data_IF_017465378891
#
_entry.id   IF_017465378891
#
_cell.length_a   1.000
_cell.length_b   1.000
_cell.length_c   1.000
_cell.angle_alpha   90.00
_cell.angle_beta   90.00
_cell.angle_gamma   90.00
#
_symmetry.space_group_name_H-M   'P 1'
#
loop_
_entity.id
_entity.type
_entity.pdbx_description
1 polymer ?
#
# COMPACT_ATOMS: atom_id res chain seq x y z
N UNK A 1 5.78 -10.89 -16.29
CA UNK A 1 5.43 -9.94 -15.19
C UNK A 1 4.57 -8.61 -15.71
N UNK A 2 3.90 -8.72 -14.39
CA UNK A 2 2.63 -7.76 -14.12
C UNK A 2 3.37 -6.55 -13.14
N UNK A 3 3.67 -5.58 -12.80
CA UNK A 3 4.35 -5.05 -11.65
C UNK A 3 4.95 -5.89 -10.63
N UNK A 4 6.24 -5.54 -11.58
CA UNK A 4 7.43 -6.98 -11.01
C UNK A 4 8.01 -6.11 -9.24
N UNK A 5 7.69 -5.28 -8.70
CA UNK A 5 8.20 -4.58 -7.43
C UNK A 5 8.00 -5.37 -6.51
N UNK A 6 6.59 -5.78 -6.22
CA UNK A 6 6.34 -6.39 -4.83
C UNK A 6 6.83 -8.37 -4.98
N UNK A 7 7.07 -9.01 -6.19
CA UNK A 7 7.17 -10.20 -6.49
C UNK A 7 8.69 -10.52 -6.24
N UNK A 8 9.62 -8.39 -6.47
CA UNK A 8 11.00 -8.86 -6.85
C UNK A 8 11.33 -8.83 -5.09
N UNK A 9 10.43 -7.95 -4.67
CA UNK A 9 11.23 -7.58 -2.96
C UNK A 9 10.55 -9.38 -2.00
N UNK A 10 9.62 -9.62 -2.35
CA UNK A 10 9.21 -10.67 -1.60
C UNK A 10 10.21 -12.11 -2.17
N UNK A 11 10.85 -12.26 -3.39
CA UNK A 11 11.77 -13.65 -3.60
C UNK A 11 12.83 -13.18 -3.11
N UNK A 12 13.28 -11.76 -3.15
CA UNK A 12 14.40 -11.69 -2.46
C UNK A 12 14.61 -11.24 -0.74
N UNK A 13 14.21 -11.19 -0.59
CA UNK A 13 13.46 -11.05 1.42
C UNK A 13 13.22 -12.67 2.03
N UNK A 14 12.16 -13.18 1.10
CA UNK A 14 12.25 -14.94 1.47
C UNK A 14 13.16 -15.99 0.99
N UNK A 15 13.87 -16.07 0.13
CA UNK A 15 14.24 -17.10 -0.93
C UNK A 15 15.44 -16.46 -1.63
N UNK A 16 16.43 -15.08 -0.91
CA UNK A 16 17.25 -14.62 -1.80
C UNK A 16 17.28 -14.63 -3.40
N UNK A 17 16.56 -14.46 -3.62
CA UNK A 17 16.20 -14.71 -4.94
C UNK A 17 16.39 -13.43 -5.96
N UNK A 18 17.24 -12.99 -7.31
CA UNK A 18 16.93 -12.01 -7.52
C UNK A 18 16.95 -11.75 -8.96
N UNK A 19 15.36 -11.47 -9.25
CA UNK A 19 15.05 -11.22 -10.55
C UNK A 19 16.12 -10.38 -11.76
N UNK A 20 15.95 -11.01 -12.64
CA UNK A 20 16.92 -10.46 -14.00
C UNK A 20 15.99 -10.38 -15.29
N UNK A 21 16.47 -10.04 -16.80
CA UNK A 21 16.19 -10.11 -17.65
C UNK A 21 13.91 -9.83 -17.63
N UNK A 22 13.66 -9.24 -17.13
CA UNK A 22 12.28 -8.80 -16.61
C UNK A 22 11.58 -8.29 -17.63
N UNK A 23 11.02 -8.86 -18.47
CA UNK A 23 9.43 -8.30 -19.18
C UNK A 23 8.34 -7.34 -18.39
N UNK A 24 8.62 -6.21 -17.94
CA UNK A 24 7.52 -5.94 -16.97
C UNK A 24 6.22 -5.27 -17.79
N UNK A 25 5.03 -5.42 -18.15
CA UNK A 25 4.15 -4.74 -18.40
C UNK A 25 3.29 -3.73 -18.54
N UNK A 26 3.78 -3.51 -16.77
CA UNK A 26 3.12 -2.15 -16.41
C UNK A 26 4.43 -1.30 -16.65
N UNK A 27 5.48 -1.00 -17.11
CA UNK A 27 6.54 -0.47 -17.27
C UNK A 27 6.61 -0.61 -18.16
N UNK A 28 6.59 -1.15 -19.50
CA UNK A 28 6.31 -1.14 -20.92
C UNK A 28 5.21 0.13 -20.86
N UNK A 29 3.54 -0.21 -20.57
CA UNK A 29 2.70 0.87 -20.90
C UNK A 29 3.26 2.27 -20.15
N UNK A 30 3.87 2.28 -19.37
CA UNK A 30 4.11 3.48 -18.51
C UNK A 30 4.97 4.40 -19.98
N UNK A 31 6.61 3.47 -20.07
CA UNK A 31 6.77 4.21 -21.09
C UNK A 31 6.44 4.52 -22.69
N UNK A 32 5.88 3.62 -22.74
CA UNK A 32 4.80 3.78 -24.29
C UNK A 32 4.19 5.15 -23.87
N UNK A 33 3.26 5.60 -22.78
CA UNK A 33 2.44 6.74 -22.13
C UNK A 33 3.24 7.86 -22.16
N UNK A 34 4.55 7.79 -21.87
CA UNK A 34 5.68 8.70 -21.67
C UNK A 34 5.34 9.29 -23.28
N UNK A 35 5.53 8.37 -23.75
CA UNK A 35 6.54 8.44 -25.17
C UNK A 35 4.90 9.11 -26.05
N UNK A 36 3.84 9.25 -25.68
CA UNK A 36 2.15 9.73 -26.30
C UNK A 36 2.45 11.08 -25.41
N UNK A 37 3.05 11.62 -24.82
CA UNK A 37 3.14 12.80 -23.64
C UNK A 37 2.67 13.00 -22.70
N UNK A 38 2.29 12.32 -21.64
CA UNK A 38 1.84 11.70 -20.49
C UNK A 38 3.20 12.22 -19.54
N UNK A 39 2.80 12.61 -18.72
CA UNK A 39 4.36 13.19 -18.06
C UNK A 39 4.01 12.25 -16.79
N UNK A 40 3.00 12.23 -16.02
CA UNK A 40 2.71 11.27 -14.87
C UNK A 40 1.43 10.19 -15.10
N UNK A 41 2.59 9.04 -16.55
CA UNK A 41 1.06 8.03 -16.98
C UNK A 41 0.44 7.41 -15.42
N UNK A 42 -0.82 6.81 -15.17
CA UNK A 42 -0.88 5.88 -14.36
C UNK A 42 -0.87 4.45 -14.24
N UNK A 43 -0.41 4.07 -12.98
CA UNK A 43 -0.92 2.52 -13.33
C UNK A 43 -1.98 1.83 -13.79
N UNK A 44 -2.16 0.57 -14.93
CA UNK A 44 -3.77 0.20 -14.70
C UNK A 44 -3.58 -0.91 -14.00
N UNK A 45 -4.59 -1.77 -13.91
CA UNK A 45 -5.04 -3.03 -13.73
C UNK A 45 -4.99 -3.75 -14.63
N UNK A 46 -4.73 -5.03 -13.75
CA UNK A 46 -4.53 -6.49 -14.80
C UNK A 46 -5.34 -6.36 -15.95
N UNK A 47 -6.76 -6.23 -15.61
CA UNK A 47 -7.71 -5.89 -16.46
C UNK A 47 -7.62 -4.83 -17.67
N UNK A 48 -7.17 -3.47 -17.13
CA UNK A 48 -7.41 -2.62 -18.52
C UNK A 48 -5.82 -2.56 -18.92
N UNK A 49 -5.02 -3.29 -18.55
CA UNK A 49 -3.71 -3.63 -19.42
C UNK A 49 -4.09 -4.63 -20.61
N UNK A 50 -4.76 -5.78 -20.28
CA UNK A 50 -5.23 -6.85 -21.61
C UNK A 50 -6.10 -6.31 -22.27
N UNK A 51 -7.25 -4.91 -21.81
CA UNK A 51 -8.03 -5.04 -22.42
C UNK A 51 -7.52 -3.60 -23.95
N UNK A 52 -5.89 -2.90 -23.08
CA UNK A 52 -5.53 -2.00 -24.31
C UNK A 52 -5.06 -2.72 -24.84
N UNK A 53 -3.84 -3.65 -24.62
CA UNK A 53 -3.15 -4.29 -25.13
C UNK A 53 -3.31 -6.13 -26.17
N UNK A 54 -4.67 -6.38 -25.81
CA UNK A 54 -5.40 -7.50 -26.54
C UNK A 54 -6.70 -7.36 -27.37
N UNK A 55 -6.95 -6.64 -26.62
CA UNK A 55 -8.37 -6.36 -27.17
C UNK A 55 -9.05 -7.44 -26.99
N UNK A 56 -8.99 -8.50 -26.29
CA UNK A 56 -9.23 -9.74 -25.53
C UNK A 56 -9.91 -9.39 -24.07
N UNK A 57 -10.82 -8.48 -23.84
CA UNK A 57 -11.40 -8.33 -22.19
C UNK A 57 -11.38 -10.13 -21.97
N UNK A 58 -10.83 -10.66 -21.56
CA UNK A 58 -11.40 -12.13 -20.76
C UNK A 58 -12.42 -11.82 -20.02
N UNK A 59 -13.46 -13.06 -20.25
CA UNK A 59 -14.69 -12.86 -19.27
C UNK A 59 -14.71 -12.90 -17.96
N UNK A 60 -14.72 -11.82 -17.80
CA UNK A 60 -14.32 -11.74 -16.02
C UNK A 60 -15.17 -12.01 -15.33
N UNK A 61 -16.36 -12.63 -15.37
CA UNK A 61 -17.75 -12.79 -14.34
C UNK A 61 -17.46 -13.79 -13.19
N UNK A 62 -16.70 -15.02 -13.32
CA UNK A 62 -16.15 -15.88 -12.46
C UNK A 62 -15.38 -15.37 -11.50
N UNK A 63 -14.15 -14.65 -12.38
CA UNK A 63 -13.29 -14.08 -11.63
C UNK A 63 -13.07 -12.95 -10.48
N UNK A 64 -14.78 -12.37 -10.89
CA UNK A 64 -15.13 -11.16 -10.00
C UNK A 64 -15.61 -11.83 -8.44
N UNK A 65 -16.03 -13.07 -8.56
CA UNK A 65 -16.58 -13.88 -7.75
C UNK A 65 -15.39 -14.52 -6.98
N UNK A 66 -14.36 -14.99 -7.98
CA UNK A 66 -13.33 -15.54 -6.68
C UNK A 66 -12.61 -14.54 -5.95
N UNK A 67 -12.33 -12.96 -6.55
CA UNK A 67 -12.14 -12.23 -6.09
C UNK A 67 -12.79 -11.67 -4.72
N UNK A 68 -13.69 -11.66 -4.87
CA UNK A 68 -15.00 -11.40 -3.80
C UNK A 68 -14.92 -12.70 -2.70
N UNK A 69 -14.80 -14.09 -3.15
CA UNK A 69 -14.10 -14.60 -1.97
C UNK A 69 -12.66 -14.08 -1.04
N UNK A 70 -12.29 -14.20 -1.72
CA UNK A 70 -10.54 -13.48 -1.02
C UNK A 70 -10.57 -12.51 -0.11
N UNK A 71 -11.31 -11.34 -0.75
CA UNK A 71 -11.60 -9.91 -0.80
C UNK A 71 -13.00 -9.77 0.71
N UNK A 72 -14.05 -10.64 0.31
CA UNK A 72 -14.94 -10.42 1.15
C UNK A 72 -15.46 -11.40 2.69
N UNK A 73 -14.43 -13.06 1.88
CA UNK A 73 -14.91 -13.84 2.98
C UNK A 73 -14.04 -14.79 3.31
N UNK A 74 -13.08 -14.87 2.61
CA UNK A 74 -11.88 -15.70 3.30
C UNK A 74 -10.56 -14.88 3.03
N UNK A 75 -10.19 -14.48 4.31
CA UNK A 75 -9.01 -13.48 4.23
C UNK A 75 -7.76 -14.33 3.77
N UNK A 76 -7.38 -15.42 4.42
CA UNK A 76 -6.92 -16.91 4.57
C UNK A 76 -6.67 -17.71 2.72
N UNK A 77 -7.60 -17.80 1.95
CA UNK A 77 -7.83 -17.64 0.94
C UNK A 77 -6.81 -18.50 0.37
N UNK A 78 -5.81 -17.95 -0.07
CA UNK A 78 -4.07 -18.27 -0.87
C UNK A 78 -3.64 -18.87 0.26
N UNK A 79 -3.63 -19.12 1.19
CA UNK A 79 -3.07 -19.89 2.16
C UNK A 79 -3.58 -21.28 2.32
N UNK A 80 -5.07 -21.80 1.80
CA UNK A 80 -5.69 -22.96 2.20
C UNK A 80 -5.16 -23.82 1.42
N UNK A 81 -5.09 -25.49 1.62
CA UNK A 81 -4.44 -25.86 1.64
C UNK A 81 -5.17 -27.33 1.36
N UNK A 82 -5.56 -28.88 0.40
CA UNK A 82 -4.84 -27.94 -1.07
C UNK A 82 -5.86 -27.07 -1.33
N UNK A 83 -4.49 -26.49 -2.90
CA UNK A 83 -5.13 -25.59 -3.55
C UNK A 83 -6.35 -26.21 -4.40
N UNK A 84 -7.71 -25.78 -4.74
CA UNK A 84 -8.61 -26.29 -5.57
C UNK A 84 -8.53 -25.59 -7.10
N UNK A 85 -9.32 -26.18 -7.92
CA UNK A 85 -8.82 -26.22 -9.35
C UNK A 85 -9.40 -24.97 -9.70
N UNK A 86 -10.11 -24.11 -8.74
CA UNK A 86 -10.97 -22.41 -9.33
C UNK A 86 -9.39 -21.74 -8.62
N UNK A 87 -8.78 -21.61 -7.78
CA UNK A 87 -7.68 -21.24 -7.38
C UNK A 87 -6.87 -21.50 -8.29
N UNK A 88 -6.30 -22.20 -8.86
CA UNK A 88 -5.29 -22.83 -9.73
C UNK A 88 -6.14 -21.88 -11.12
N UNK A 89 -6.94 -22.38 -11.67
CA UNK A 89 -7.21 -21.67 -12.76
C UNK A 89 -7.21 -20.01 -12.59
N UNK A 90 -7.47 -19.29 -11.67
CA UNK A 90 -7.59 -18.10 -11.40
C UNK A 90 -6.19 -17.51 -11.56
N UNK A 91 -5.00 -18.26 -10.67
CA UNK A 91 -3.82 -18.23 -10.48
C UNK A 91 -2.89 -18.37 -12.17
N UNK A 92 -3.09 -19.13 -13.14
CA UNK A 92 -2.34 -19.34 -13.94
C UNK A 92 -3.32 -18.50 -15.25
N UNK A 93 -4.35 -18.06 -14.84
CA UNK A 93 -5.22 -17.25 -15.59
C UNK A 93 -4.41 -15.70 -15.94
N UNK A 94 -3.96 -15.47 -14.65
CA UNK A 94 -3.14 -14.39 -14.57
C UNK A 94 -2.33 -13.35 -15.35
N UNK A 95 -1.53 -15.62 -15.85
CA UNK A 95 -0.47 -15.48 -16.42
C UNK A 95 -0.83 -15.47 -17.72
N UNK A 96 -1.90 -15.85 -18.43
CA UNK A 96 -2.12 -16.74 -19.34
C UNK A 96 -2.40 -15.16 -20.15
N UNK A 97 -3.30 -14.50 -19.13
CA UNK A 97 -3.98 -13.02 -19.92
C UNK A 97 -3.18 -12.52 -20.70
N UNK A 98 -1.30 -12.32 -20.27
CA UNK A 98 -0.45 -11.45 -21.07
C UNK A 98 0.25 -12.17 -22.12
N UNK A 99 0.46 -13.49 -22.49
CA UNK A 99 0.92 -14.23 -23.42
C UNK A 99 0.23 -14.89 -23.98
N UNK A 100 0.28 -14.81 -25.53
CA UNK A 100 1.49 -13.80 -26.15
C UNK A 100 1.36 -12.66 -26.72
N UNK A 101 0.05 -12.36 -26.20
CA UNK A 101 -0.66 -10.71 -27.08
C UNK A 101 -0.37 -9.39 -26.52
N UNK A 102 -0.34 -9.16 -25.40
CA UNK A 102 0.37 -8.49 -24.37
C UNK A 102 1.60 -7.68 -24.70
N UNK A 103 2.49 -8.67 -24.86
CA UNK A 103 3.76 -9.19 -24.25
C UNK A 103 4.49 -8.43 -26.13
N UNK A 104 3.79 -8.95 -26.79
CA UNK A 104 3.99 -9.32 -28.38
C UNK A 104 3.65 -7.63 -28.46
N UNK A 105 2.63 -6.89 -27.94
CA UNK A 105 2.24 -5.67 -29.40
C UNK A 105 3.03 -4.39 -28.33
N UNK A 106 3.30 -4.70 -27.11
CA UNK A 106 4.16 -3.94 -25.93
C UNK A 106 5.92 -4.28 -26.76
N UNK A 107 6.18 -5.30 -26.71
CA UNK A 107 7.75 -5.62 -27.67
C UNK A 107 8.26 -4.75 -28.70
N UNK A 108 7.03 -5.12 -29.85
CA UNK A 108 7.43 -4.55 -31.04
C UNK A 108 6.93 -3.23 -31.07
N UNK A 109 6.28 -2.41 -30.14
CA UNK A 109 6.21 -1.06 -30.19
C UNK A 109 7.55 -0.55 -29.79
N UNK A 110 8.17 -1.02 -28.26
CA UNK A 110 9.51 -0.35 -27.96
C UNK A 110 10.49 -0.74 -28.57
N UNK A 111 10.39 -1.57 -29.86
CA UNK A 111 11.55 -1.95 -30.84
C UNK A 111 11.48 -0.91 -31.44
N UNK A 112 10.14 -0.98 -32.34
CA UNK A 112 9.98 0.11 -33.27
C UNK A 112 10.47 1.87 -32.77
N UNK A 113 10.15 2.32 -31.59
CA UNK A 113 10.23 3.28 -31.14
C UNK A 113 11.46 3.60 -30.47
N UNK A 114 12.45 2.43 -30.62
CA UNK A 114 13.64 2.75 -30.11
C UNK A 114 13.65 2.98 -28.41
N UNK A 115 12.43 2.40 -27.89
CA UNK A 115 12.52 2.28 -26.22
C UNK A 115 12.91 1.50 -25.12
N UNK A 116 13.31 0.45 -26.10
CA UNK A 116 14.11 -0.37 -25.15
C UNK A 116 15.63 -0.39 -24.21
N UNK A 117 16.15 0.67 -24.35
CA UNK A 117 17.09 1.43 -23.15
C UNK A 117 16.53 1.76 -22.12
N UNK A 118 15.50 2.82 -22.43
CA UNK A 118 15.04 3.50 -20.89
C UNK A 118 14.36 2.26 -20.45
N UNK A 119 13.01 1.66 -21.00
CA UNK A 119 12.52 -0.01 -20.99
C UNK A 119 13.44 -0.79 -19.52
N UNK A 120 14.38 -0.80 -20.08
CA UNK A 120 15.25 -1.60 -19.27
C UNK A 120 15.63 -1.07 -17.82
N UNK A 121 16.02 0.33 -17.96
CA UNK A 121 16.21 0.93 -17.39
C UNK A 121 15.43 1.48 -16.27
N UNK A 122 14.32 1.21 -16.20
CA UNK A 122 13.05 1.59 -15.19
C UNK A 122 12.35 0.12 -15.15
N UNK A 123 12.71 -0.98 -15.75
CA UNK A 123 12.63 -2.29 -14.89
C UNK A 123 13.63 -2.85 -13.85
N UNK A 124 14.35 -2.21 -14.16
CA UNK A 124 15.67 -2.48 -13.21
C UNK A 124 15.59 -1.43 -11.91
N UNK A 125 15.38 -0.09 -11.82
CA UNK A 125 14.83 0.44 -11.11
C UNK A 125 13.44 -0.24 -10.15
N UNK A 126 12.66 -1.09 -10.94
CA UNK A 126 11.46 -1.78 -9.96
C UNK A 126 11.81 -2.53 -9.64
N UNK A 127 12.64 -3.17 -10.07
CA UNK A 127 13.59 -4.56 -9.21
C UNK A 127 13.39 -4.13 -8.03
N UNK A 128 14.65 -3.07 -8.10
CA UNK A 128 15.38 -2.28 -6.94
C UNK A 128 14.91 -1.83 -6.18
N UNK A 129 13.66 -0.82 -6.34
CA UNK A 129 12.91 0.13 -5.44
C UNK A 129 12.90 -0.16 -4.31
N UNK A 130 11.98 -1.11 -3.79
CA UNK A 130 12.35 -2.51 -2.41
C UNK A 130 13.20 -2.46 -1.93
N UNK A 131 13.72 -3.09 -2.92
CA UNK A 131 15.30 -3.81 -1.73
C UNK A 131 16.87 -2.91 -1.38
N UNK A 132 16.49 -1.63 -2.42
CA UNK A 132 17.52 -0.40 -2.19
C UNK A 132 16.96 0.47 -2.02
N UNK A 133 17.49 1.21 -0.84
CA UNK A 133 17.09 2.50 -0.20
C UNK A 133 17.23 3.53 -1.17
N UNK A 134 18.59 3.92 -1.87
CA UNK A 134 19.00 4.78 -3.29
C UNK A 134 18.11 4.74 -3.95
N UNK A 135 17.94 3.59 -4.45
CA UNK A 135 17.55 3.56 -5.49
C UNK A 135 16.02 4.27 -4.98
N UNK A 136 15.10 3.88 -4.46
CA UNK A 136 13.89 4.35 -3.93
C UNK A 136 13.57 5.55 -3.81
N UNK A 137 14.94 6.29 -3.47
CA UNK A 137 15.16 8.07 -3.31
C UNK A 137 15.22 8.82 -4.10
N UNK A 138 16.03 7.74 -5.11
CA UNK A 138 16.03 8.65 -6.44
C UNK A 138 15.00 8.69 -7.07
N UNK A 139 14.34 7.46 -6.96
CA UNK A 139 13.06 7.49 -7.82
C UNK A 139 11.77 8.34 -7.21
N UNK A 140 11.80 8.56 -5.40
CA UNK A 140 11.14 9.22 -5.26
C UNK A 140 11.25 10.90 -5.51
N UNK A 141 12.59 10.91 -5.44
CA UNK A 141 13.36 12.69 -5.98
C UNK A 141 12.87 12.97 -7.54
N UNK A 142 12.82 12.14 -8.28
CA UNK A 142 12.67 12.05 -9.71
C UNK A 142 10.80 12.38 -9.97
N UNK A 143 9.97 11.09 -8.68
CA UNK A 143 8.36 11.51 -9.45
C UNK A 143 8.14 13.12 -8.54
N UNK A 144 8.72 13.35 -7.32
CA UNK A 144 8.69 14.33 -6.71
C UNK A 144 8.70 16.12 -7.74
N UNK A 145 9.96 16.03 -8.76
CA UNK A 145 10.10 17.18 -9.15
C UNK A 145 9.12 17.11 -10.39
N UNK A 146 8.87 15.95 -11.28
CA UNK A 146 7.72 16.11 -12.32
C UNK A 146 6.15 16.44 -11.51
N UNK A 147 5.84 16.13 -10.71
CA UNK A 147 4.38 16.80 -9.87
C UNK A 147 4.82 17.94 -9.79
N UNK A 148 6.48 18.51 -8.96
CA UNK A 148 5.77 20.17 -8.68
C UNK A 148 6.07 20.72 -10.06
N UNK A 149 6.48 20.20 -11.02
CA UNK A 149 6.71 20.96 -12.29
C UNK A 149 5.42 20.63 -12.77
N UNK A 150 4.29 19.84 -12.86
CA UNK A 150 3.33 19.74 -13.58
C UNK A 150 2.45 20.56 -13.00
N UNK A 151 2.29 20.55 -11.15
CA UNK A 151 1.55 21.66 -10.28
C UNK A 151 1.87 22.77 -10.60
N UNK A 152 3.42 23.39 -11.12
CA UNK A 152 3.40 24.95 -11.38
C UNK A 152 3.20 25.09 -12.30
N UNK A 153 2.77 24.38 -13.26
CA UNK A 153 2.39 24.50 -14.84
C UNK A 153 0.99 24.62 -14.94
N UNK A 154 0.39 23.98 -13.85
CA UNK A 154 -1.28 24.28 -13.47
C UNK A 154 -1.71 25.40 -13.02
N UNK A 155 -1.10 26.02 -12.14
CA UNK A 155 -0.92 27.74 -10.92
C UNK A 155 -0.88 28.38 -12.21
N UNK A 156 0.34 28.51 -12.78
CA UNK A 156 0.25 29.42 -14.18
C UNK A 156 -0.89 29.66 -15.07
N UNK A 157 -1.96 28.53 -15.38
CA UNK A 157 -2.98 28.22 -16.51
C UNK A 157 -3.59 29.12 -15.59
N UNK A 158 -4.16 28.47 -14.84
CA UNK A 158 -5.32 28.98 -13.70
C UNK A 158 -5.09 30.63 -13.24
N UNK A 159 -4.18 31.41 -13.30
CA UNK A 159 -3.78 32.01 -12.61
C UNK A 159 -4.40 33.37 -11.90
N UNK A 160 -5.76 33.92 -12.70
CA UNK A 160 -6.98 34.48 -12.79
C UNK A 160 -8.60 33.64 -13.02
N UNK A 161 -8.09 32.74 -12.83
CA UNK A 161 -9.54 31.71 -12.88
C UNK A 161 -9.25 30.73 -11.55
N UNK A 162 -10.47 30.58 -11.46
CA UNK A 162 -10.91 29.74 -10.47
C UNK A 162 -10.76 28.18 -11.07
N UNK A 163 -9.74 27.35 -10.23
CA UNK A 163 -9.53 26.13 -10.39
C UNK A 163 -10.96 25.39 -10.28
N UNK A 164 -11.05 24.56 -10.73
CA UNK A 164 -12.27 23.29 -10.09
C UNK A 164 -11.52 21.64 -10.61
N UNK A 165 -12.15 20.67 -9.83
CA UNK A 165 -11.46 19.86 -9.98
C UNK A 165 -11.93 18.81 -11.43
N UNK A 166 -13.11 18.82 -11.56
CA UNK A 166 -13.19 18.43 -12.77
C UNK A 166 -13.02 18.92 -14.17
N UNK A 167 -12.42 20.00 -14.12
CA UNK A 167 -11.38 20.74 -15.39
C UNK A 167 -10.10 19.98 -15.41
N UNK A 168 -9.24 19.17 -14.17
CA UNK A 168 -8.06 18.96 -14.27
C UNK A 168 -8.19 17.83 -15.38
N UNK A 169 -6.53 17.50 -16.05
CA UNK A 169 -6.18 16.56 -16.79
C UNK A 169 -5.72 15.32 -15.74
N UNK A 170 -5.86 14.34 -16.43
CA UNK A 170 -5.49 12.79 -15.94
C UNK A 170 -3.54 13.44 -15.21
N UNK A 171 -2.79 13.70 -15.56
CA UNK A 171 -1.55 14.05 -15.31
C UNK A 171 -1.92 15.27 -13.91
N UNK A 172 -2.33 16.07 -13.81
CA UNK A 172 -3.13 16.98 -12.79
C UNK A 172 -3.78 16.50 -11.63
N UNK A 173 -5.10 15.89 -12.33
CA UNK A 173 -4.93 15.05 -10.74
C UNK A 173 -4.39 14.18 -10.21
N UNK A 174 -3.54 13.30 -11.20
CA UNK A 174 -2.66 12.27 -10.46
C UNK A 174 -1.57 12.87 -9.97
N UNK A 175 -0.71 14.02 -10.23
CA UNK A 175 -0.09 15.53 -9.79
C UNK A 175 -0.50 15.90 -7.90
N UNK A 176 -1.96 15.59 -7.86
CA UNK A 176 -2.81 16.46 -6.68
C UNK A 176 -2.56 15.03 -5.61
N UNK A 177 -2.88 13.85 -6.38
CA UNK A 177 -3.25 12.23 -5.46
C UNK A 177 -1.77 12.36 -5.14
N UNK A 178 -0.84 12.30 -5.83
CA UNK A 178 1.05 12.19 -5.21
C UNK A 178 1.77 12.99 -3.98
N UNK A 179 0.77 14.33 -4.35
CA UNK A 179 1.44 15.82 -3.94
C UNK A 179 0.99 15.58 -2.07
N UNK A 180 2.03 15.65 -1.31
CA UNK A 180 1.34 15.38 0.57
C UNK A 180 1.16 17.27 0.50
N UNK A 181 -0.12 17.09 1.39
CA UNK A 181 -0.32 18.66 1.85
C UNK A 181 0.21 19.28 2.43
N UNK A 182 1.17 18.90 2.92
CA UNK A 182 2.40 20.00 3.76
C UNK A 182 2.86 20.29 2.48
N UNK A 183 3.43 20.22 1.40
CA UNK A 183 4.20 20.40 0.75
C UNK A 183 3.09 21.78 -0.41
N UNK A 184 1.81 21.72 -0.33
CA UNK A 184 1.19 22.07 -1.25
C UNK A 184 1.03 23.48 -0.67
N UNK A 185 1.29 24.03 0.49
CA UNK A 185 0.99 25.45 1.25
C UNK A 185 2.79 25.59 0.65
N UNK A 186 3.44 25.08 -0.09
CA UNK A 186 4.85 25.48 -0.21
C UNK A 186 4.86 26.09 -1.83
N UNK A 187 3.64 25.75 -2.58
CA UNK A 187 3.72 25.99 -3.73
C UNK A 187 2.71 27.53 -4.05
N UNK A 188 1.29 27.15 -3.72
CA UNK A 188 0.52 28.72 -3.76
C UNK A 188 -0.59 28.52 -2.67
N UNK A 189 -1.08 29.53 -1.94
CA UNK A 189 -2.40 29.49 -1.39
C UNK A 189 -3.60 28.52 -2.54
N UNK A 190 -3.21 28.71 -4.05
CA UNK A 190 -4.43 28.07 -4.64
C UNK A 190 -4.34 26.61 -4.77
N UNK A 191 -2.94 26.19 -5.01
CA UNK A 191 -2.15 24.56 -5.15
C UNK A 191 -3.03 24.22 -3.46
N UNK A 192 -2.82 24.84 -2.54
CA UNK A 192 -3.28 24.17 -1.01
C UNK A 192 -4.06 24.19 -0.82
N UNK A 193 -5.28 24.84 -1.23
CA UNK A 193 -6.79 25.38 -1.19
C UNK A 193 -7.31 23.80 -2.51
N UNK A 194 -6.70 23.87 -3.24
CA UNK A 194 -7.17 22.39 -4.38
C UNK A 194 -7.10 21.69 -3.90
N UNK A 195 -5.92 21.14 -3.66
CA UNK A 195 -5.34 19.86 -2.67
C UNK A 195 -5.89 19.52 -1.24
N UNK A 196 -6.26 20.46 -0.81
CA UNK A 196 -7.73 20.46 0.57
C UNK A 196 -8.75 20.20 0.05
N UNK A 197 -9.40 20.66 -1.41
CA UNK A 197 -10.36 20.09 -2.05
C UNK A 197 -10.72 18.40 -2.28
N UNK A 198 -9.33 18.31 -2.88
CA UNK A 198 -9.33 16.99 -3.43
C UNK A 198 -9.27 15.98 -2.30
N UNK A 199 -8.29 16.17 -1.33
CA UNK A 199 -8.93 15.08 -0.02
C UNK A 199 -10.27 15.02 0.27
N UNK A 200 -10.85 15.89 0.47
CA UNK A 200 -12.16 16.10 0.72
C UNK A 200 -13.21 15.68 -0.13
N UNK A 201 -12.85 15.35 -1.64
CA UNK A 201 -13.59 14.26 -2.59
C UNK A 201 -13.40 12.95 -2.22
N UNK A 202 -11.68 12.83 -1.93
CA UNK A 202 -11.49 11.64 -1.82
C UNK A 202 -12.72 11.14 -0.81
N UNK A 203 -12.03 11.88 0.57
CA UNK A 203 -13.05 11.81 1.66
C UNK A 203 -14.44 10.97 1.40
N UNK A 204 -15.13 11.83 0.86
CA UNK A 204 -16.51 11.68 0.48
C UNK A 204 -16.64 10.28 -0.28
N UNK A 205 -15.89 10.20 -1.13
CA UNK A 205 -15.68 8.66 -2.16
C UNK A 205 -15.53 7.74 -0.94
N UNK A 206 -14.74 7.53 -0.12
CA UNK A 206 -14.27 6.96 1.08
C UNK A 206 -15.32 6.22 1.82
N UNK A 207 -16.42 7.67 2.54
CA UNK A 207 -17.34 7.60 2.90
C UNK A 207 -18.59 7.11 2.41
N UNK A 208 -18.43 7.24 0.92
CA UNK A 208 -19.85 6.31 0.01
C UNK A 208 -19.31 5.03 0.14
N UNK A 209 -17.88 4.30 -0.18
CA UNK A 209 -17.89 3.31 0.11
C UNK A 209 -18.36 2.42 1.26
N UNK A 210 -18.21 3.56 2.57
CA UNK A 210 -18.48 2.26 3.81
C UNK A 210 -19.78 2.35 3.99
N UNK A 211 -21.03 3.13 3.19
CA UNK A 211 -22.04 2.97 3.13
C UNK A 211 -22.40 2.16 2.18
N UNK A 212 -22.20 1.89 0.46
CA UNK A 212 -22.56 0.89 -0.23
C UNK A 212 -21.49 0.04 -0.22
N UNK A 213 -20.03 -0.14 -0.02
CA UNK A 213 -19.22 -1.13 -0.57
C UNK A 213 -18.04 -1.19 0.46
N UNK A 214 -18.50 -1.63 1.78
CA UNK A 214 -18.35 -2.18 2.73
C UNK A 214 -16.78 -2.58 2.52
N UNK A 215 -16.50 -3.68 1.42
CA UNK A 215 -16.30 -4.85 1.45
C UNK A 215 -14.85 -4.30 0.25
N UNK A 216 -14.91 -3.21 -0.12
CA UNK A 216 -13.38 -2.93 -0.86
C UNK A 216 -12.59 -2.19 -0.42
N UNK A 217 -13.21 -1.35 0.96
CA UNK A 217 -12.61 -0.66 1.79
C UNK A 217 -10.79 -1.10 2.39
N UNK A 218 -11.06 -2.80 2.70
CA UNK A 218 -10.20 -3.01 3.10
C UNK A 218 -8.81 -3.60 2.24
N UNK A 219 -9.16 -3.29 0.86
CA UNK A 219 -8.11 -3.64 -0.43
C UNK A 219 -7.80 -2.39 -0.69
N UNK A 220 -8.27 -0.94 -0.27
CA UNK A 220 -7.52 0.19 -0.47
C UNK A 220 -5.83 0.40 -0.26
N UNK A 221 -4.97 0.28 -1.09
CA UNK A 221 -3.62 0.27 -0.58
C UNK A 221 -3.09 1.74 -0.14
N UNK A 222 -2.45 1.83 1.20
CA UNK A 222 -2.47 3.29 1.50
C UNK A 222 -3.36 4.40 2.35
N UNK A 223 -4.72 3.95 1.83
CA UNK A 223 -5.61 4.61 2.94
C UNK A 223 -5.68 4.93 4.19
N UNK A 224 -5.12 3.71 4.86
CA UNK A 224 -4.56 4.13 6.58
C UNK A 224 -3.82 5.14 6.47
N UNK A 225 -2.68 5.00 6.20
CA UNK A 225 -1.30 6.31 6.01
C UNK A 225 -1.92 7.30 5.64
N UNK A 226 -2.94 7.20 4.46
CA UNK A 226 -3.36 8.61 4.27
C UNK A 226 -4.53 8.98 5.17
N UNK A 227 -5.26 8.41 6.08
CA UNK A 227 -6.41 9.55 6.65
C UNK A 227 -5.42 9.52 7.88
N UNK A 228 -4.24 8.56 8.49
CA UNK A 228 -3.56 9.26 9.47
C UNK A 228 -2.90 10.44 9.34
N UNK A 229 -2.22 10.73 7.89
CA UNK A 229 -1.75 11.77 7.82
C UNK A 229 -2.59 12.96 7.39
N UNK A 230 -3.96 12.92 7.09
CA UNK A 230 -4.64 13.86 7.05
C UNK A 230 -5.80 14.10 8.53
N UNK A 231 -5.47 13.29 9.66
CA UNK A 231 -5.80 13.58 11.10
C UNK A 231 -5.04 14.63 11.49
N UNK A 232 -3.71 14.92 10.83
CA UNK A 232 -2.55 16.42 11.24
C UNK A 232 -2.52 17.69 10.44
N UNK A 233 -3.94 17.22 9.24
CA UNK A 233 -4.45 18.29 8.45
C UNK A 233 -4.35 19.67 9.29
N UNK A 234 -4.39 20.95 8.74
CA UNK A 234 -4.39 22.30 8.95
C UNK A 234 -5.74 22.60 9.77
N UNK A 235 -6.56 21.94 8.63
CA UNK A 235 -7.95 22.44 8.38
C UNK A 235 -8.95 21.56 9.02
N UNK A 236 -9.75 21.89 10.41
CA UNK A 236 -10.20 21.09 11.29
C UNK A 236 -11.44 20.13 11.08
N UNK A 237 -12.20 20.46 9.93
CA UNK A 237 -12.86 19.90 9.03
C UNK A 237 -12.50 18.74 8.46
N UNK A 238 -10.75 18.93 7.65
CA UNK A 238 -10.26 17.28 7.16
C UNK A 238 -9.94 16.65 8.21
N UNK A 239 -9.23 17.58 9.50
CA UNK A 239 -8.78 16.66 10.61
C UNK A 239 -10.19 15.64 11.22
N UNK A 240 -10.92 16.23 11.80
CA UNK A 240 -12.18 15.66 11.95
C UNK A 240 -12.52 14.53 11.29
N UNK A 241 -13.13 14.93 9.90
CA UNK A 241 -13.50 13.61 9.19
C UNK A 241 -12.62 12.86 8.76
N UNK A 242 -11.26 12.44 8.64
CA UNK A 242 -10.35 11.70 8.29
C UNK A 242 -9.97 10.87 9.89
N UNK A 243 -10.47 11.64 11.26
CA UNK A 243 -10.12 11.23 12.29
C UNK A 243 -11.72 10.00 12.47
N UNK A 244 -12.57 10.43 12.00
CA UNK A 244 -14.56 9.38 11.97
C UNK A 244 -14.04 8.41 11.19
N UNK A 245 -13.49 8.79 9.74
CA UNK A 245 -13.08 7.79 8.97
C UNK A 245 -12.30 6.55 9.12
N UNK A 246 -10.92 6.77 9.57
CA UNK A 246 -10.30 6.02 10.56
C UNK A 246 -11.03 5.13 11.44
N UNK A 247 -11.61 5.73 12.67
CA UNK A 247 -12.43 5.02 12.70
C UNK A 247 -13.59 4.44 13.24
N UNK A 248 -14.27 4.41 12.02
CA UNK A 248 -15.31 3.97 11.59
C UNK A 248 -14.92 2.85 10.43
N UNK A 249 -13.89 2.95 9.81
CA UNK A 249 -13.20 1.85 9.32
C UNK A 249 -12.40 0.92 10.14
N UNK A 250 -11.67 1.28 10.49
CA UNK A 250 -10.79 0.32 11.77
C UNK A 250 -12.44 -0.42 12.53
N UNK A 251 -13.19 0.10 13.27
CA UNK A 251 -14.40 -0.70 13.60
C UNK A 251 -14.91 -1.61 12.95
N UNK A 252 -15.31 -1.17 11.56
CA UNK A 252 -16.02 -2.02 10.45
C UNK A 252 -14.76 -3.54 10.30
N UNK A 253 -13.59 -3.06 10.15
CA UNK A 253 -12.56 -4.44 9.99
C UNK A 253 -12.29 -5.48 11.23
N UNK A 254 -12.94 -4.41 12.26
CA UNK A 254 -12.21 -5.62 13.51
C UNK A 254 -13.56 -6.02 13.43
N UNK A 255 -14.63 -5.73 13.48
CA UNK A 255 -16.08 -7.28 12.98
C UNK A 255 -15.79 -7.67 12.37
N UNK A 256 -15.01 -7.53 10.97
CA UNK A 256 -15.13 -8.54 10.22
C UNK A 256 -14.19 -10.00 10.46
N UNK A 257 -12.68 -9.01 11.10
CA UNK A 257 -11.63 -9.88 11.47
C UNK A 257 -11.96 -11.38 11.80
N UNK A 258 -12.70 -11.35 12.55
CA UNK A 258 -13.51 -13.18 13.26
C UNK A 258 -14.30 -13.98 12.46
N UNK A 259 -15.07 -13.19 11.15
CA UNK A 259 -15.90 -14.02 10.00
C UNK A 259 -14.82 -14.31 9.04
N UNK A 260 -13.82 -13.16 8.53
CA UNK A 260 -12.93 -13.63 6.96
C UNK A 260 -11.64 -14.55 7.58
N UNK A 261 -11.12 -14.69 8.64
CA UNK A 261 -10.31 -15.31 9.04
C UNK A 261 -10.24 -16.53 10.02
N UNK A 262 -9.47 -17.58 10.25
CA UNK A 262 -9.75 -18.90 10.58
C UNK A 262 -8.17 -18.64 11.61
N UNK A 263 -8.13 -18.98 12.90
CA UNK A 263 -7.97 -19.30 14.49
C UNK A 263 -6.23 -19.18 14.23
N UNK A 264 -6.09 -19.76 13.05
CA UNK A 264 -4.82 -20.33 12.56
C UNK A 264 -4.06 -19.46 11.48
N UNK A 265 -4.66 -18.09 11.41
CA UNK A 265 -4.43 -16.76 10.54
C UNK A 265 -3.02 -16.39 10.95
N UNK A 266 -1.78 -16.27 9.96
CA UNK A 266 -0.40 -15.54 10.00
C UNK A 266 -0.59 -14.22 10.01
N UNK A 267 0.68 -13.81 10.63
CA UNK A 267 0.26 -11.97 10.37
C UNK A 267 0.38 -11.65 9.09
N UNK A 268 1.13 -12.13 8.24
CA UNK A 268 1.21 -12.10 6.43
C UNK A 268 0.35 -12.19 6.11
N UNK A 269 -1.12 -12.98 6.03
CA UNK A 269 -2.62 -12.88 5.83
C UNK A 269 -3.07 -11.54 5.68
N UNK A 270 -2.96 -10.79 6.54
CA UNK A 270 -3.60 -9.81 6.70
C UNK A 270 -3.42 -8.49 5.54
N UNK A 271 -4.21 -7.73 5.62
CA UNK A 271 -3.81 -6.18 4.74
C UNK A 271 -2.73 -5.31 5.53
N UNK A 272 -2.15 -4.87 4.94
CA UNK A 272 -2.01 -3.46 6.26
C UNK A 272 -2.60 -2.97 6.96
N UNK A 273 -3.65 -2.35 6.19
CA UNK A 273 -4.89 -1.76 6.44
C UNK A 273 -5.51 -2.51 7.88
N UNK A 274 -5.84 -3.77 7.62
CA UNK A 274 -6.41 -4.85 8.89
C UNK A 274 -5.33 -5.01 10.04
N UNK A 275 -3.63 -4.67 9.83
CA UNK A 275 -2.78 -4.87 10.44
C UNK A 275 -3.06 -3.40 11.63
N UNK A 276 -3.31 -2.46 10.74
CA UNK A 276 -3.14 -1.23 11.29
C UNK A 276 -4.68 -1.04 12.31
N UNK A 277 -5.78 -1.62 12.09
CA UNK A 277 -7.05 -1.70 12.50
C UNK A 277 -6.85 -2.73 14.14
N UNK A 278 -6.37 -3.57 13.58
CA UNK A 278 -5.80 -4.31 15.14
C UNK A 278 -4.59 -3.85 15.50
N UNK A 279 -3.61 -3.01 15.39
CA UNK A 279 -2.63 -2.59 16.14
C UNK A 279 -3.31 -1.36 16.96
N UNK A 280 -4.63 -0.47 16.39
CA UNK A 280 -4.83 0.17 17.04
C UNK A 280 -5.94 0.03 18.34
N UNK A 281 -6.09 -1.80 18.75
CA UNK A 281 -6.38 -2.38 19.87
C UNK A 281 -5.90 -1.90 20.87
N UNK A 282 -6.67 -1.66 22.60
CA UNK A 282 -5.58 -1.10 23.36
C UNK A 282 -5.98 -1.75 24.75
N UNK A 283 -5.70 -3.35 24.83
CA UNK A 283 -6.30 -3.76 25.88
C UNK A 283 -5.46 -3.73 27.11
N UNK A 284 -6.73 -4.09 28.15
CA UNK A 284 -5.88 -4.07 29.38
C UNK A 284 -5.93 -4.87 30.22
N UNK A 285 -6.15 -6.08 29.53
CA UNK A 285 -5.27 -7.32 30.04
C UNK A 285 -5.22 -8.59 28.37
N UNK A 286 -4.85 -9.65 28.97
CA UNK A 286 -4.55 -10.64 27.89
C UNK A 286 -5.79 -11.36 27.86
N UNK A 287 -6.72 -11.06 28.43
CA UNK A 287 -7.96 -11.46 28.25
C UNK A 287 -9.83 -10.52 28.50
N UNK A 288 -8.65 -9.28 28.27
CA UNK A 288 -9.95 -8.10 28.16
C UNK A 288 -11.28 -8.40 27.55
N UNK A 289 -12.31 -8.41 28.36
CA UNK A 289 -14.15 -8.89 27.62
C UNK A 289 -14.70 -7.73 26.64
N UNK A 290 -14.04 -6.47 26.78
CA UNK A 290 -14.51 -5.43 25.87
C UNK A 290 -13.93 -5.33 24.23
N UNK A 291 -13.44 -6.26 24.13
CA UNK A 291 -13.04 -7.17 22.75
C UNK A 291 -13.54 -8.35 22.72
N UNK A 292 -13.70 -8.75 21.36
CA UNK A 292 -14.14 -9.80 20.71
C UNK A 292 -12.94 -10.96 20.92
N UNK A 293 -12.78 -11.90 21.41
CA UNK A 293 -12.00 -13.42 21.78
C UNK A 293 -10.84 -13.56 20.80
N UNK A 294 -10.89 -13.33 19.72
CA UNK A 294 -10.60 -13.70 18.37
C UNK A 294 -9.66 -12.38 17.72
N UNK A 295 -10.26 -11.31 18.13
CA UNK A 295 -9.63 -10.13 17.68
C UNK A 295 -8.72 -9.82 18.89
N UNK A 296 -8.71 -9.87 20.34
CA UNK A 296 -7.55 -10.11 20.56
C UNK A 296 -6.62 -10.85 20.51
N UNK A 297 -6.88 -12.24 20.10
CA UNK A 297 -5.99 -13.47 20.26
C UNK A 297 -5.20 -12.66 18.70
N UNK A 298 -5.89 -12.45 17.72
CA UNK A 298 -4.90 -12.03 16.53
C UNK A 298 -4.30 -10.76 16.34
N UNK A 299 -4.48 -9.85 17.44
CA UNK A 299 -3.85 -8.30 18.13
C UNK A 299 -2.48 -9.06 18.65
N UNK A 300 -2.69 -9.97 19.62
CA UNK A 300 -1.21 -10.35 20.88
C UNK A 300 -0.29 -11.09 19.58
N UNK A 301 -0.91 -11.63 18.71
CA UNK A 301 0.00 -12.74 17.60
C UNK A 301 0.37 -11.55 16.52
N UNK A 302 0.13 -10.86 16.11
CA UNK A 302 0.96 -9.40 15.34
C UNK A 302 1.97 -8.87 16.38
N UNK A 303 1.33 -8.54 17.68
CA UNK A 303 2.07 -7.89 18.41
C UNK A 303 3.65 -8.85 18.77
N UNK A 304 3.22 -9.93 19.10
CA UNK A 304 4.47 -10.65 19.00
C UNK A 304 5.18 -10.70 17.70
N UNK A 305 4.58 -10.78 16.23
CA UNK A 305 4.98 -10.80 15.08
C UNK A 305 6.14 -9.50 15.04
N UNK A 306 5.37 -8.37 15.08
CA UNK A 306 6.06 -7.09 15.18
C UNK A 306 7.34 -7.10 16.09
N UNK A 307 7.43 -7.52 17.75
CA UNK A 307 8.56 -7.50 18.49
C UNK A 307 9.61 -8.50 17.68
N UNK A 308 9.23 -9.97 16.89
CA UNK A 308 10.13 -10.45 16.42
C UNK A 308 11.04 -9.91 15.23
N UNK A 309 10.07 -9.76 14.24
CA UNK A 309 10.84 -8.53 13.21
C UNK A 309 11.47 -7.78 13.62
N UNK A 310 11.37 -6.98 15.12
CA UNK A 310 12.28 -5.47 15.46
C UNK A 310 13.51 -6.27 16.16
N UNK A 311 13.37 -7.48 16.86
CA UNK A 311 14.41 -8.14 17.14
C UNK A 311 15.23 -8.87 16.29
N UNK A 312 14.44 -9.22 15.19
CA UNK A 312 15.30 -9.80 13.91
C UNK A 312 16.43 -8.65 13.39
N UNK A 313 15.73 -7.61 13.15
CA UNK A 313 16.12 -6.19 12.52
C UNK A 313 17.33 -5.39 13.06
N UNK A 314 17.29 -5.87 14.67
CA UNK A 314 18.72 -5.33 15.67
C UNK A 314 19.52 -6.46 15.68
N UNK A 315 19.65 -7.98 15.41
CA UNK A 315 20.30 -8.93 15.30
C UNK A 315 21.13 -8.82 13.78
N UNK A 316 20.35 -8.81 12.72
CA UNK A 316 20.89 -8.87 11.65
C UNK A 316 20.82 -7.69 10.67
N UNK A 317 19.34 -7.09 10.82
CA UNK A 317 19.64 -5.49 10.12
C UNK A 317 20.83 -4.25 10.36
N UNK A 318 20.33 -3.49 9.98
CA UNK A 318 21.36 -2.47 9.76
C UNK A 318 21.28 -1.81 10.89
N UNK A 319 22.64 -1.28 11.08
CA UNK A 319 23.24 -1.02 12.44
C UNK A 319 22.45 0.24 13.14
N UNK A 320 21.79 1.44 11.90
CA UNK A 320 20.60 2.81 12.34
C UNK A 320 19.51 1.68 12.32
N UNK A 321 19.18 0.69 12.23
CA UNK A 321 17.24 1.05 12.13
C UNK A 321 17.06 0.50 14.01
N UNK A 322 16.35 1.86 14.27
CA UNK A 322 15.60 2.19 15.45
C UNK A 322 14.41 1.93 15.30
N UNK A 323 13.66 1.46 16.55
CA UNK A 323 12.34 1.13 16.78
C UNK A 323 11.77 2.90 17.14
N UNK A 324 10.04 2.74 16.22
CA UNK A 324 9.90 4.20 17.07
C UNK A 324 9.52 4.31 18.32
N UNK A 325 9.57 5.77 18.58
CA UNK A 325 9.15 6.13 20.07
C UNK A 325 7.74 5.54 20.35
N UNK A 326 6.77 5.50 19.91
CA UNK A 326 5.15 5.08 20.23
C UNK A 326 5.61 3.55 20.14
N UNK A 327 6.43 2.98 19.48
CA UNK A 327 6.61 1.23 19.73
C UNK A 327 7.37 1.08 21.21
N UNK A 328 8.19 1.64 21.42
CA UNK A 328 8.98 1.47 22.54
C UNK A 328 8.11 1.99 23.36
N UNK A 329 7.28 2.76 23.60
CA UNK A 329 6.36 3.18 24.76
C UNK A 329 5.45 2.11 24.82
N UNK A 330 4.94 1.59 23.83
CA UNK A 330 4.12 0.47 23.90
C UNK A 330 4.82 -0.69 24.65
N UNK A 331 5.92 -1.05 24.02
CA UNK A 331 7.00 -2.26 25.16
C UNK A 331 6.90 -1.79 26.26
N UNK A 332 7.14 -1.12 27.18
CA UNK A 332 6.96 -0.48 28.36
C UNK A 332 5.34 -0.89 28.97
N UNK A 333 4.34 -0.98 28.27
CA UNK A 333 3.32 -0.96 28.98
C UNK A 333 3.09 -2.63 29.32
N UNK A 334 3.54 -3.06 27.54
CA UNK A 334 3.82 -4.54 28.25
C UNK A 334 4.47 -5.49 29.51
N UNK A 335 5.28 -4.61 30.11
CA UNK A 335 6.02 -5.05 30.63
C UNK A 335 5.43 -4.68 32.26
N UNK A 336 4.49 -4.33 32.37
CA UNK A 336 3.53 -3.98 33.04
C UNK A 336 1.85 -4.66 33.53
N UNK A 337 1.44 -5.06 32.27
CA UNK A 337 0.51 -5.22 31.96
C UNK A 337 0.06 -6.76 31.71
N UNK A 338 -1.10 -7.24 32.23
CA UNK A 338 -1.13 -8.62 31.92
C UNK A 338 -0.96 -8.92 30.81
N UNK A 339 -0.22 -9.43 29.83
CA UNK A 339 -0.26 -9.69 28.47
C UNK A 339 0.33 -11.12 28.65
N UNK A 340 0.01 -12.15 27.27
CA UNK A 340 0.89 -13.57 26.95
C UNK A 340 2.29 -13.19 27.51
N UNK A 341 2.73 -14.30 28.08
CA UNK A 341 4.06 -14.62 29.19
C UNK A 341 4.87 -14.06 27.88
N UNK A 342 4.88 -15.00 26.45
CA UNK A 342 6.48 -14.98 25.41
C UNK A 342 6.33 -13.26 25.05
N UNK A 343 5.29 -12.38 25.21
CA UNK A 343 5.16 -11.27 24.59
C UNK A 343 6.17 -10.17 25.73
N UNK A 344 5.49 -10.86 27.20
CA UNK A 344 6.09 -10.35 28.00
C UNK A 344 7.36 -10.31 28.07
N UNK A 345 8.01 -11.58 27.98
CA UNK A 345 9.45 -11.37 28.05
C UNK A 345 10.32 -10.94 26.42
N UNK A 346 9.75 -11.18 25.32
CA UNK A 346 10.25 -10.67 24.30
C UNK A 346 10.20 -9.51 24.80
N UNK A 347 9.21 -8.81 24.92
CA UNK A 347 9.32 -6.98 24.94
C UNK A 347 10.19 -6.56 26.06
N UNK A 348 10.35 -7.12 27.05
CA UNK A 348 11.77 -7.61 28.13
C UNK A 348 13.28 -7.08 27.41
N UNK A 349 13.02 -8.70 26.82
CA UNK A 349 14.61 -8.91 25.69
C UNK A 349 15.03 -7.52 25.17
N UNK A 350 14.25 -6.82 24.41
CA UNK A 350 13.81 -5.86 22.89
C UNK A 350 14.39 -4.94 23.84
N UNK A 351 13.89 -4.09 24.77
CA UNK A 351 13.99 -3.42 26.10
C UNK A 351 15.33 -2.95 26.55
N UNK A 352 15.79 -4.28 27.13
CA UNK A 352 17.23 -4.40 27.48
C UNK A 352 18.42 -4.80 26.04
N UNK A 353 18.36 -4.84 25.21
CA UNK A 353 18.90 -4.60 23.73
C UNK A 353 18.83 -3.20 23.56
N UNK A 354 17.79 -2.75 23.67
CA UNK A 354 17.71 -0.81 23.27
C UNK A 354 19.13 -0.71 24.07
N UNK A 355 18.50 -0.58 25.51
CA UNK A 355 19.48 0.04 26.84
C UNK A 355 20.80 0.08 26.44
N UNK A 356 21.49 -1.87 26.43
CA UNK A 356 22.31 -1.90 26.32
C UNK A 356 23.70 -1.14 25.15
N UNK A 357 22.75 -1.03 23.70
CA UNK A 357 23.04 -0.55 22.60
C UNK A 357 23.65 0.94 22.59
N UNK A 358 23.05 2.00 23.09
CA UNK A 358 23.55 3.10 23.90
C UNK A 358 22.39 3.97 22.43
N UNK A 359 21.21 3.09 22.11
CA UNK A 359 20.43 4.13 20.62
C UNK A 359 19.32 4.93 20.81
N UNK A 360 19.76 5.85 20.56
CA UNK A 360 19.29 7.46 20.78
C UNK A 360 17.79 7.16 19.89
N UNK A 361 16.31 7.39 20.11
CA UNK A 361 15.35 7.60 19.03
C UNK A 361 15.32 8.03 17.98
N UNK A 362 15.00 7.87 17.05
CA UNK A 362 14.42 8.38 15.38
C UNK A 362 13.27 9.64 15.74
#
# INVERSE_FOLDING_TARGET
AFSCCFLSAALYTQFAVRLRNVFDTQIAHLVIRELEGQKLPERLTLFDICQCYSGSGNNYGWRTDVKDMYLRRIGDYWSQRPLTCEMLEFAADDVMSFIPEVYRRQSEFLEEHRLLPKFKARVEEEILVEINQEVKNMRGERIEAIVMGVLRDLDKQYKDKTMKLEELSDDQLYALHLLQYDDASKITPRIDKLKTDYIMNEMKAIENDLYTDQVMIAGRNGLGDDLKTWERHPDENVKNKARMLRQAIYTLILKEIGRRYSGFSVPQVFTELEKQALRSVTPVSSSDLNFDPFVLGQHWILVEHDIDQALFNLRYGHPHIQISKDFSNRLKTYENLDVPENIQMKAKLLLSIQSSKGTTYA
#
